data_IF_367890214061
#
_entry.id   IF_367890214061
#
_cell.length_a   1.000
_cell.length_b   1.000
_cell.length_c   1.000
_cell.angle_alpha   90.00
_cell.angle_beta   90.00
_cell.angle_gamma   90.00
#
_symmetry.space_group_name_H-M   'P 1'
#
loop_
_entity.id
_entity.type
_entity.pdbx_description
1 polymer ?
#
# COMPACT_ATOMS: atom_id res chain seq x y z
N UNK A 1 3.77 1.47 4.18
CA UNK A 1 4.63 0.95 3.43
C UNK A 1 4.70 -0.55 3.39
N UNK A 2 5.58 -0.93 4.51
CA UNK A 2 6.37 -2.42 5.16
C UNK A 2 5.52 -3.55 4.37
N UNK A 3 4.03 -3.63 4.88
CA UNK A 3 3.01 -4.83 4.64
C UNK A 3 2.08 -4.72 3.05
N UNK A 4 2.74 -3.43 2.66
CA UNK A 4 1.92 -3.45 0.90
C UNK A 4 3.76 -4.37 0.10
N UNK A 5 4.56 -3.55 0.80
CA UNK A 5 5.94 -4.09 -0.05
C UNK A 5 6.55 -5.40 0.72
N UNK A 6 5.90 -6.13 1.18
CA UNK A 6 6.12 -7.62 1.49
C UNK A 6 5.19 -8.00 0.40
N UNK A 7 4.62 -7.88 -0.73
CA UNK A 7 4.32 -8.67 -1.32
C UNK A 7 4.45 -8.33 -2.88
N UNK A 8 4.32 -9.05 -3.97
CA UNK A 8 4.94 -8.95 -5.07
C UNK A 8 6.28 -8.22 -5.68
N UNK A 9 6.26 -6.97 -6.83
CA UNK A 9 7.37 -6.80 -7.23
C UNK A 9 6.87 -5.59 -8.10
N UNK A 10 8.38 -4.58 -8.25
CA UNK A 10 8.16 -3.35 -9.32
C UNK A 10 8.82 -3.65 -10.77
N UNK A 11 8.67 -3.29 -11.99
CA UNK A 11 8.40 -3.44 -13.03
C UNK A 11 8.94 -2.52 -13.69
N UNK A 12 10.57 -2.92 -14.47
CA UNK A 12 11.34 -1.74 -15.33
C UNK A 12 12.17 -2.70 -15.78
N UNK A 13 11.83 -3.76 -16.80
CA UNK A 13 12.46 -4.97 -17.25
C UNK A 13 13.42 -4.58 -18.50
N UNK A 14 12.91 -2.99 -18.98
CA UNK A 14 13.97 -2.44 -20.26
C UNK A 14 13.29 -0.67 -20.18
N UNK A 15 13.88 -0.18 -20.99
CA UNK A 15 13.55 0.71 -21.30
C UNK A 15 12.18 1.81 -21.52
N UNK A 16 12.37 3.11 -20.64
CA UNK A 16 11.09 3.54 -20.42
C UNK A 16 9.86 3.64 -21.57
N UNK A 17 10.84 4.52 -22.40
CA UNK A 17 10.59 5.27 -23.34
C UNK A 17 10.01 4.08 -24.53
N UNK A 18 10.02 2.89 -24.73
CA UNK A 18 8.68 1.62 -25.44
C UNK A 18 7.71 1.73 -25.05
N UNK A 19 7.13 2.27 -23.71
CA UNK A 19 5.79 2.34 -23.52
C UNK A 19 5.37 3.79 -24.03
N UNK A 20 4.27 2.94 -24.69
CA UNK A 20 3.00 3.82 -25.43
C UNK A 20 2.20 4.53 -24.31
N UNK A 21 1.54 5.20 -25.46
CA UNK A 21 0.24 6.10 -24.54
C UNK A 21 -0.26 5.38 -23.84
N UNK A 22 -0.75 6.11 -22.77
CA UNK A 22 -1.59 5.89 -21.52
C UNK A 22 -3.28 5.86 -21.74
N UNK A 23 -3.97 4.94 -21.40
CA UNK A 23 -5.38 4.35 -21.98
C UNK A 23 -5.97 5.51 -22.55
N UNK A 24 -5.70 7.02 -21.62
CA UNK A 24 -7.14 7.94 -22.62
C UNK A 24 -6.65 8.72 -24.02
N UNK A 25 -5.31 8.00 -24.33
CA UNK A 25 -4.49 8.80 -25.11
C UNK A 25 -4.42 7.34 -25.93
N UNK A 26 -5.00 6.06 -26.13
CA UNK A 26 -4.37 4.91 -26.90
C UNK A 26 -5.69 4.54 -27.97
N UNK A 27 -5.38 3.91 -28.78
CA UNK A 27 -5.92 3.97 -30.08
C UNK A 27 -6.90 3.03 -29.36
N UNK A 28 -8.22 3.12 -30.67
CA UNK A 28 -9.58 2.44 -29.86
C UNK A 28 -9.15 0.81 -30.00
N UNK A 29 -8.31 0.61 -30.77
CA UNK A 29 -8.33 -1.44 -30.89
C UNK A 29 -8.12 -1.98 -30.01
N UNK A 30 -6.91 -0.65 -28.85
CA UNK A 30 -6.41 -1.22 -27.29
C UNK A 30 -7.45 -1.66 -26.46
N UNK A 31 -8.86 -0.75 -26.58
CA UNK A 31 -10.08 -1.29 -25.74
C UNK A 31 -9.77 -0.77 -24.37
N UNK A 32 -9.97 0.23 -24.30
CA UNK A 32 -9.00 0.92 -22.97
C UNK A 32 -8.38 0.85 -22.23
N UNK A 33 -7.10 0.00 -22.53
CA UNK A 33 -5.98 -0.28 -22.29
C UNK A 33 -5.11 0.50 -22.84
N UNK A 34 -3.79 1.30 -22.37
CA UNK A 34 -2.76 1.58 -22.81
C UNK A 34 -1.53 1.46 -22.13
N UNK A 35 -0.14 2.04 -22.15
CA UNK A 35 1.35 1.73 -21.60
C UNK A 35 1.83 0.59 -22.72
N UNK A 36 0.90 0.30 -23.99
CA UNK A 36 1.29 -1.19 -24.50
C UNK A 36 2.82 -1.11 -25.08
N UNK A 37 3.55 -1.67 -23.99
CA UNK A 37 4.78 -1.91 -24.39
C UNK A 37 5.54 -2.64 -25.75
N UNK A 38 6.73 -2.07 -26.27
CA UNK A 38 7.49 -2.30 -27.15
C UNK A 38 8.50 -3.11 -27.22
N UNK A 39 8.87 -3.49 -26.00
CA UNK A 39 10.09 -4.05 -25.60
C UNK A 39 9.67 -5.86 -25.06
N UNK A 40 10.16 -6.41 -25.89
CA UNK A 40 10.32 -7.92 -25.51
C UNK A 40 8.72 -8.18 -26.44
N UNK A 41 8.33 -9.14 -25.37
CA UNK A 41 6.88 -9.48 -25.07
C UNK A 41 5.91 -8.12 -24.63
N UNK A 42 6.62 -7.22 -24.23
CA UNK A 42 5.55 -6.15 -23.49
C UNK A 42 4.99 -6.83 -22.21
N UNK A 43 4.86 -7.22 -21.57
CA UNK A 43 4.33 -8.21 -20.73
C UNK A 43 4.74 -9.23 -19.47
N UNK A 44 4.55 -9.62 -18.85
CA UNK A 44 5.23 -10.68 -18.01
C UNK A 44 6.76 -10.26 -17.55
N UNK A 45 7.43 -11.08 -18.10
CA UNK A 45 9.07 -11.03 -17.84
C UNK A 45 9.60 -9.88 -18.48
N UNK A 46 8.71 -9.54 -19.47
CA UNK A 46 9.08 -7.75 -20.21
C UNK A 46 8.60 -6.82 -19.51
N UNK A 47 7.62 -6.92 -18.41
CA UNK A 47 6.71 -5.83 -18.24
C UNK A 47 7.52 -4.83 -17.52
N UNK A 48 7.05 -3.38 -17.71
CA UNK A 48 7.33 -2.69 -17.81
C UNK A 48 6.33 -1.36 -16.90
N UNK A 49 6.29 -0.56 -15.88
CA UNK A 49 5.00 -0.49 -15.08
C UNK A 49 5.98 1.25 -14.44
N UNK A 50 6.70 0.85 -13.47
CA UNK A 50 7.50 2.16 -12.84
C UNK A 50 8.55 2.23 -13.36
N UNK A 51 9.15 1.77 -14.38
CA UNK A 51 10.48 1.43 -14.66
C UNK A 51 12.03 1.11 -13.28
N UNK A 52 11.00 0.77 -12.00
CA UNK A 52 11.88 0.22 -11.44
C UNK A 52 12.00 -1.32 -11.41
N UNK A 53 13.06 -1.86 -11.15
CA UNK A 53 13.05 -3.60 -11.16
C UNK A 53 13.27 -4.04 -9.79
N UNK A 54 12.93 -3.74 -8.56
CA UNK A 54 12.64 -4.24 -7.21
C UNK A 54 12.00 -5.37 -7.21
N UNK A 55 12.13 -6.30 -6.32
CA UNK A 55 12.00 -7.69 -5.69
C UNK A 55 12.34 -7.65 -4.06
N UNK A 56 11.41 -7.08 -3.43
CA UNK A 56 11.58 -7.12 -2.09
C UNK A 56 12.15 -8.68 -0.84
N UNK A 57 11.17 -9.24 -1.12
CA UNK A 57 11.23 -10.20 -0.47
C UNK A 57 11.32 -11.38 -0.97
N UNK A 58 12.06 -12.64 -0.59
CA UNK A 58 11.86 -14.27 -1.19
C UNK A 58 11.06 -14.82 -1.13
N UNK A 59 9.46 -14.43 -0.52
CA UNK A 59 8.11 -14.91 -0.74
C UNK A 59 7.10 -13.95 -1.28
N UNK A 60 7.52 -13.73 -2.36
CA UNK A 60 6.54 -12.32 -2.79
C UNK A 60 5.11 -12.34 -2.79
N UNK A 61 4.49 -13.82 -2.43
CA UNK A 61 3.35 -14.04 -2.23
C UNK A 61 2.68 -14.86 -1.28
N UNK A 62 3.44 -14.69 -0.09
CA UNK A 62 3.23 -14.98 0.94
C UNK A 62 3.40 -13.79 2.31
N UNK A 63 2.33 -13.59 3.33
CA UNK A 63 2.70 -12.81 4.23
C UNK A 63 3.70 -13.73 5.34
N UNK A 64 4.60 -12.59 5.36
CA UNK A 64 6.02 -12.92 6.64
C UNK A 64 6.58 -11.60 6.80
N UNK A 65 7.76 -11.72 8.04
CA UNK A 65 8.09 -10.73 8.20
C UNK A 65 9.51 -10.50 7.15
N UNK A 66 9.78 -10.78 6.14
CA UNK A 66 10.65 -11.27 5.11
C UNK A 66 11.39 -9.71 4.70
N UNK A 67 10.81 -8.73 4.48
CA UNK A 67 10.71 -7.22 3.88
C UNK A 67 11.54 -6.63 5.35
N UNK A 68 11.22 -6.78 6.57
CA UNK A 68 11.93 -6.27 7.42
C UNK A 68 13.08 -7.48 7.89
N UNK A 69 13.15 -8.02 7.84
CA UNK A 69 14.65 -9.00 7.82
C UNK A 69 14.82 -8.57 6.92
N UNK A 70 15.10 -8.26 5.59
CA UNK A 70 15.88 -7.94 4.36
C UNK A 70 15.96 -6.66 4.77
N UNK A 71 15.27 -5.87 4.91
CA UNK A 71 15.31 -4.12 4.88
C UNK A 71 16.36 -3.78 5.96
N UNK A 72 16.88 -4.72 7.17
CA UNK A 72 17.61 -4.16 8.54
C UNK A 72 18.94 -5.31 8.38
N UNK A 73 18.92 -6.23 8.27
CA UNK A 73 19.35 -7.77 7.59
C UNK A 73 21.03 -7.33 6.28
N UNK A 74 20.76 -6.57 5.60
CA UNK A 74 21.40 -6.59 4.64
C UNK A 74 21.80 -4.07 4.89
N UNK A 75 23.00 -4.01 4.28
CA UNK A 75 23.44 -2.72 4.29
C UNK A 75 23.31 -2.53 2.32
N UNK A 76 23.09 -1.52 2.16
CA UNK A 76 22.34 -0.89 1.13
C UNK A 76 23.37 0.15 0.22
N UNK A 77 23.66 -0.19 -0.93
CA UNK A 77 24.53 0.71 -2.04
C UNK A 77 23.44 0.73 -3.47
N UNK A 78 23.49 2.10 -3.46
CA UNK A 78 22.73 3.02 -4.92
C UNK A 78 23.21 2.35 -6.26
N UNK A 79 22.05 2.22 -6.73
CA UNK A 79 21.84 1.07 -8.42
C UNK A 79 21.14 2.09 -9.08
N UNK A 80 21.00 1.34 -10.68
CA UNK A 80 20.41 1.41 -11.58
C UNK A 80 19.64 0.21 -12.51
N UNK A 81 18.27 0.53 -12.43
CA UNK A 81 17.44 -0.63 -13.08
C UNK A 81 17.60 -0.66 -14.64
N UNK A 82 17.02 -1.61 -15.11
CA UNK A 82 17.45 -1.80 -16.24
C UNK A 82 16.62 -0.46 -17.36
N UNK A 83 15.90 -0.12 -16.65
CA UNK A 83 15.57 0.79 -17.05
C UNK A 83 15.97 2.57 -16.61
N UNK A 84 16.99 2.58 -16.16
CA UNK A 84 17.68 3.58 -15.31
C UNK A 84 17.32 4.53 -14.13
N UNK A 85 16.03 3.69 -13.74
CA UNK A 85 15.96 4.63 -12.56
C UNK A 85 16.60 4.49 -11.27
N UNK A 86 16.73 5.07 -10.02
CA UNK A 86 17.43 5.07 -8.74
C UNK A 86 16.73 4.12 -8.08
N UNK A 87 17.40 2.91 -7.42
CA UNK A 87 17.07 1.83 -6.40
C UNK A 87 18.25 1.83 -5.67
N UNK A 88 17.99 0.54 -5.04
CA UNK A 88 19.30 0.21 -3.69
C UNK A 88 19.03 -1.34 -3.98
N UNK A 89 20.39 -1.66 -4.12
CA UNK A 89 21.04 -3.63 -3.78
C UNK A 89 21.80 -3.54 -2.57
N UNK A 90 21.64 -4.87 -2.23
CA UNK A 90 22.47 -5.23 -0.59
C UNK A 90 23.92 -5.19 -1.63
N UNK A 91 24.48 -4.68 -0.58
CA UNK A 91 25.88 -4.59 -1.06
C UNK A 91 27.06 -5.80 -0.30
N UNK A 92 28.07 -5.38 -1.51
CA UNK A 92 29.03 -6.87 -1.79
C UNK A 92 28.52 -7.75 -2.34
N UNK A 93 27.29 -7.54 -2.71
CA UNK A 93 26.91 -9.04 -3.72
C UNK A 93 26.52 -9.48 -2.80
N UNK A 94 25.78 -9.46 -1.44
CA UNK A 94 25.69 -9.86 -0.38
C UNK A 94 24.06 -10.70 -0.67
N UNK A 95 23.84 -11.95 -0.50
CA UNK A 95 22.44 -12.34 -0.41
C UNK A 95 22.01 -12.62 -1.77
N UNK A 96 22.93 -12.94 -3.12
CA UNK A 96 22.80 -12.93 -4.24
C UNK A 96 22.05 -14.53 -4.54
N UNK A 97 21.00 -14.25 -5.42
CA UNK A 97 20.46 -15.71 -5.96
C UNK A 97 19.20 -16.11 -4.43
N UNK A 98 18.84 -14.86 -3.46
CA UNK A 98 18.25 -15.56 -2.36
C UNK A 98 16.99 -15.14 -2.85
N UNK A 99 16.35 -13.88 -3.96
CA UNK A 99 15.00 -13.24 -4.29
C UNK A 99 15.26 -14.14 -5.54
N UNK A 100 13.45 -14.66 -5.42
CA UNK A 100 13.26 -15.72 -6.19
C UNK A 100 12.78 -14.63 -8.01
N UNK A 101 13.20 -14.97 -9.39
CA UNK A 101 12.51 -14.89 -10.15
C UNK A 101 11.18 -14.86 -10.83
N UNK A 102 10.04 -13.75 -10.77
CA UNK A 102 8.71 -14.21 -11.26
C UNK A 102 8.45 -15.46 -11.78
N UNK A 103 9.21 -15.78 -13.14
CA UNK A 103 8.56 -16.37 -14.36
C UNK A 103 10.21 -17.68 -14.24
N UNK A 104 10.85 -17.87 -12.96
CA UNK A 104 11.41 -19.24 -13.07
C UNK A 104 12.98 -19.02 -13.68
N UNK A 105 13.08 -17.89 -13.66
CA UNK A 105 14.53 -17.38 -14.57
C UNK A 105 16.06 -17.51 -13.07
N UNK A 106 16.80 -17.43 -12.93
CA UNK A 106 17.60 -17.49 -12.10
C UNK A 106 17.70 -16.45 -10.47
N UNK A 107 17.74 -16.95 -9.40
CA UNK A 107 17.99 -16.68 -8.65
C UNK A 107 18.26 -14.61 -8.74
N UNK A 108 17.74 -13.89 -8.05
CA UNK A 108 18.26 -12.25 -7.58
C UNK A 108 19.21 -12.10 -6.32
N UNK A 109 19.52 -10.77 -6.37
CA UNK A 109 19.95 -10.02 -5.07
C UNK A 109 18.82 -9.29 -4.45
N UNK A 110 18.57 -9.23 -2.83
CA UNK A 110 18.08 -7.94 -2.52
C UNK A 110 18.18 -7.13 -2.85
N UNK A 111 16.78 -6.25 -3.01
CA UNK A 111 16.89 -5.09 -3.41
C UNK A 111 15.62 -4.24 -2.68
N UNK A 112 15.56 -2.84 -2.65
CA UNK A 112 14.47 -1.98 -1.89
C UNK A 112 14.39 -0.61 -2.49
N UNK A 113 13.32 0.31 -2.73
CA UNK A 113 13.48 2.04 -3.37
C UNK A 113 13.84 2.27 -1.96
N UNK A 114 14.44 3.97 -2.89
CA UNK A 114 14.83 4.60 -1.53
C UNK A 114 14.07 5.04 -0.40
N UNK A 115 12.63 5.05 -0.84
CA UNK A 115 11.27 5.08 0.17
C UNK A 115 11.59 4.06 0.80
N UNK A 116 11.92 3.06 0.94
CA UNK A 116 11.82 1.74 1.98
C UNK A 116 12.94 2.14 2.86
N UNK A 117 14.14 2.74 2.25
CA UNK A 117 14.83 3.09 3.27
C UNK A 117 14.99 3.85 3.80
N UNK A 118 13.98 4.94 3.58
CA UNK A 118 13.48 6.00 4.30
C UNK A 118 13.04 5.53 5.80
N UNK A 119 12.23 3.95 5.58
CA UNK A 119 11.40 3.31 6.64
C UNK A 119 12.95 2.71 8.51
N UNK A 120 14.19 2.79 7.57
CA UNK A 120 15.06 2.70 8.19
C UNK A 120 15.94 3.45 8.81
N UNK A 121 16.27 4.68 8.20
CA UNK A 121 16.93 5.66 8.25
C UNK A 121 16.12 6.93 8.86
N UNK A 122 15.19 7.32 8.86
CA UNK A 122 14.48 8.37 9.76
C UNK A 122 14.22 8.02 11.20
N UNK A 123 14.55 8.35 12.26
CA UNK A 123 14.83 8.47 13.12
C UNK A 123 13.48 7.68 14.03
N UNK A 124 12.04 8.21 12.92
CA UNK A 124 10.84 8.16 14.25
C UNK A 124 10.60 6.24 13.39
N UNK A 125 10.61 6.45 11.83
CA UNK A 125 9.87 4.86 11.34
C UNK A 125 10.86 4.03 11.88
N UNK A 126 12.48 3.97 11.73
CA UNK A 126 13.53 3.42 12.52
C UNK A 126 12.89 2.45 13.75
N UNK A 127 12.90 3.41 14.78
CA UNK A 127 12.24 3.12 16.22
C UNK A 127 10.90 2.24 15.99
N UNK A 128 9.97 2.67 15.04
CA UNK A 128 9.03 1.53 14.43
C UNK A 128 9.01 0.50 14.26
N UNK A 129 9.57 0.22 12.88
CA UNK A 129 10.00 -0.91 12.41
C UNK A 129 11.25 -1.97 12.78
N UNK A 130 12.23 -1.14 13.44
CA UNK A 130 12.93 -1.82 14.48
C UNK A 130 12.07 -3.11 15.80
N UNK A 131 10.87 -2.00 15.57
CA UNK A 131 9.92 -2.29 17.13
C UNK A 131 9.79 -3.95 16.07
N UNK A 132 8.82 -3.93 15.12
CA UNK A 132 7.94 -4.48 14.42
C UNK A 132 9.10 -5.73 14.00
N UNK A 133 10.09 -5.37 13.28
CA UNK A 133 11.16 -6.70 13.15
C UNK A 133 11.50 -7.72 14.28
N UNK A 134 11.25 -7.12 15.49
CA UNK A 134 11.40 -8.05 16.36
C UNK A 134 9.91 -8.41 17.29
N UNK A 135 8.86 -8.10 17.01
CA UNK A 135 7.59 -8.07 17.39
C UNK A 135 6.76 -8.40 15.86
N UNK A 136 6.41 -9.40 15.07
CA UNK A 136 6.02 -9.15 14.39
C UNK A 136 4.41 -9.51 14.09
N UNK A 137 4.21 -9.75 15.10
CA UNK A 137 2.52 -9.50 15.37
C UNK A 137 1.96 -8.26 15.43
N UNK A 138 2.62 -7.29 16.11
CA UNK A 138 2.13 -5.91 16.29
C UNK A 138 1.97 -5.06 14.52
N UNK A 139 3.26 -5.69 13.93
CA UNK A 139 3.38 -5.16 12.31
C UNK A 139 1.88 -5.77 12.06
N UNK A 140 1.60 -7.14 11.99
CA UNK A 140 0.10 -7.66 11.79
C UNK A 140 -1.03 -6.67 11.99
N UNK A 141 -1.20 -6.56 12.79
CA UNK A 141 -2.28 -5.72 13.70
C UNK A 141 -2.49 -3.93 13.36
N UNK A 142 -1.28 -3.64 13.29
CA UNK A 142 -1.19 -2.47 13.12
C UNK A 142 -1.32 -1.86 11.21
N UNK A 143 -1.21 -2.93 10.67
CA UNK A 143 -1.17 -3.72 9.43
C UNK A 143 -2.61 -3.14 8.33
N UNK A 144 -3.04 -4.68 8.90
CA UNK A 144 -4.53 -4.78 9.43
C UNK A 144 -5.54 -3.78 9.66
N UNK A 145 -5.55 -2.57 10.40
CA UNK A 145 -6.23 -1.46 11.31
C UNK A 145 -5.51 -0.26 10.19
N UNK A 146 -4.34 -0.17 9.62
CA UNK A 146 -4.19 0.92 8.30
C UNK A 146 -4.76 0.46 7.44
N UNK A 147 -4.76 -0.64 6.87
CA UNK A 147 -4.88 -1.05 5.28
C UNK A 147 -6.50 -1.15 5.42
N UNK A 148 -7.55 -1.16 6.78
CA UNK A 148 -8.65 -1.61 6.85
C UNK A 148 -8.93 0.64 6.44
N UNK A 149 -8.56 1.39 7.51
CA UNK A 149 -8.47 2.85 7.65
C UNK A 149 -8.55 2.99 6.11
N UNK A 150 -7.54 3.01 5.40
CA UNK A 150 -7.05 3.48 3.86
C UNK A 150 -8.16 3.33 3.03
N UNK A 151 -8.93 1.74 2.70
CA UNK A 151 -10.05 1.57 2.02
C UNK A 151 -11.47 1.72 2.67
N UNK A 152 -11.47 2.56 3.74
CA UNK A 152 -12.78 2.64 3.73
C UNK A 152 -12.77 4.19 4.77
N UNK A 153 -11.71 4.98 4.73
CA UNK A 153 -11.91 6.50 5.27
C UNK A 153 -12.72 7.73 4.23
N UNK A 154 -12.51 7.60 3.29
CA UNK A 154 -14.03 8.24 2.43
C UNK A 154 -15.26 7.79 2.22
N UNK A 155 -15.65 6.68 3.11
CA UNK A 155 -17.00 6.18 3.32
C UNK A 155 -18.12 6.96 4.16
N UNK A 156 -17.40 8.45 4.69
CA UNK A 156 -17.98 8.62 6.03
C UNK A 156 -18.62 7.80 7.09
N UNK A 157 -20.11 8.20 7.48
CA UNK A 157 -20.40 7.51 8.49
C UNK A 157 -20.79 6.01 8.42
N UNK A 158 -20.57 5.16 9.57
CA UNK A 158 -20.55 3.40 9.61
C UNK A 158 -21.74 2.73 9.02
N UNK A 159 -22.81 3.63 9.41
CA UNK A 159 -23.88 3.14 8.94
C UNK A 159 -24.07 2.79 6.93
N UNK A 160 -23.21 3.50 6.34
CA UNK A 160 -22.65 3.32 4.79
C UNK A 160 -22.30 1.69 4.78
N UNK A 161 -21.50 1.66 5.85
CA UNK A 161 -21.15 0.08 5.40
C UNK A 161 -21.87 -1.09 5.55
N UNK A 162 -21.81 -1.69 4.10
CA UNK A 162 -22.53 -2.67 3.72
C UNK A 162 -21.66 -4.18 3.78
N UNK A 163 -22.81 -5.26 4.24
CA UNK A 163 -22.03 -6.76 3.89
C UNK A 163 -22.07 -7.26 5.37
N UNK A 164 -21.63 -8.93 5.42
CA UNK A 164 -20.96 -9.52 6.58
C UNK A 164 -20.03 -9.15 7.42
N UNK A 165 -19.05 -8.45 6.83
CA UNK A 165 -17.85 -8.24 6.85
C UNK A 165 -17.42 -7.15 7.33
N UNK A 166 -18.57 -6.64 8.06
CA UNK A 166 -18.31 -5.01 8.88
C UNK A 166 -17.77 -5.50 10.35
N UNK A 167 -16.41 -4.29 10.77
CA UNK A 167 -16.39 -5.12 11.90
C UNK A 167 -17.59 -4.08 12.75
N UNK A 168 -17.67 -5.16 14.00
CA UNK A 168 -17.92 -4.38 15.38
C UNK A 168 -17.69 -3.10 16.03
N UNK A 169 -16.26 -3.56 15.85
CA UNK A 169 -15.61 -2.36 16.69
C UNK A 169 -15.98 -0.94 15.89
N UNK A 170 -16.02 0.24 16.61
CA UNK A 170 -15.72 1.55 16.26
C UNK A 170 -14.86 2.01 16.16
N UNK A 171 -14.44 3.43 15.41
CA UNK A 171 -12.78 3.52 15.20
C UNK A 171 -13.20 5.35 15.10
N UNK A 172 -12.08 5.81 15.99
CA UNK A 172 -12.17 7.04 16.49
C UNK A 172 -11.81 7.74 14.78
N UNK A 173 -11.51 7.02 14.04
CA UNK A 173 -11.37 7.93 12.39
C UNK A 173 -12.62 8.03 11.91
N UNK A 174 -13.66 7.51 12.02
CA UNK A 174 -15.11 7.32 11.74
C UNK A 174 -15.51 8.44 12.43
N UNK A 175 -15.54 9.00 13.15
CA UNK A 175 -16.09 10.03 13.65
C UNK A 175 -17.32 9.43 13.95
N UNK A 176 -17.55 8.77 15.13
CA UNK A 176 -18.36 7.45 15.36
C UNK A 176 -19.62 8.89 16.32
N UNK A 177 -20.87 8.99 16.24
CA UNK A 177 -21.57 8.96 17.33
C UNK A 177 -22.56 8.09 18.11
N UNK A 178 -22.89 8.30 19.49
CA UNK A 178 -23.89 7.48 20.09
C UNK A 178 -24.77 7.18 19.06
N UNK A 179 -25.14 5.61 19.56
CA UNK A 179 -26.46 5.07 18.56
C UNK A 179 -27.46 5.75 19.57
N UNK A 180 -29.18 6.17 18.67
CA UNK A 180 -29.97 6.60 19.23
C UNK A 180 -30.45 5.62 20.54
N UNK A 181 -30.51 5.88 21.91
CA UNK A 181 -30.97 5.00 23.00
C UNK A 181 -32.51 5.67 23.56
N UNK A 182 -33.10 6.69 23.34
CA UNK A 182 -34.44 6.97 23.75
C UNK A 182 -34.97 7.08 22.29
N UNK A 183 -36.45 7.20 22.74
CA UNK A 183 -37.43 7.72 21.53
C UNK A 183 -37.02 9.03 21.18
N UNK A 184 -37.44 9.16 20.03
CA UNK A 184 -37.18 10.31 18.89
C UNK A 184 -38.32 11.12 19.38
N UNK A 185 -38.20 12.39 19.37
CA UNK A 185 -39.04 13.69 19.43
C UNK A 185 -40.31 13.00 18.01
N UNK A 186 -41.58 13.29 18.64
CA UNK A 186 -42.82 13.46 17.98
C UNK A 186 -43.08 15.43 16.99
N UNK A 187 -43.97 14.88 16.79
CA UNK A 187 -44.65 15.87 15.78
C UNK A 187 -44.87 17.43 16.63
N UNK A 188 -45.30 16.84 17.58
CA UNK A 188 -46.10 17.89 18.93
C UNK A 188 -44.84 18.04 19.72
N UNK A 189 -44.10 17.44 20.02
CA UNK A 189 -42.49 17.44 20.54
C UNK A 189 -42.07 18.88 20.18
N UNK A 190 -41.46 18.81 18.43
CA UNK A 190 -40.82 19.16 17.41
C UNK A 190 -41.57 20.50 17.61
N UNK A 191 -42.75 20.78 17.42
CA UNK A 191 -43.45 21.80 17.81
C UNK A 191 -43.25 22.76 19.03
N UNK A 192 -43.51 22.18 20.18
CA UNK A 192 -42.82 23.00 21.27
C UNK A 192 -41.61 23.17 21.38
N UNK A 193 -40.62 22.51 20.69
CA UNK A 193 -38.92 22.87 20.92
C UNK A 193 -38.82 24.05 20.14
N UNK A 194 -39.41 24.15 18.97
CA UNK A 194 -39.58 25.54 17.98
C UNK A 194 -40.05 26.72 18.75
N UNK A 195 -40.95 26.92 19.05
CA UNK A 195 -41.58 28.06 19.94
C UNK A 195 -40.68 28.30 20.89
N UNK A 196 -40.17 27.08 21.90
CA UNK A 196 -39.63 27.58 23.07
C UNK A 196 -37.70 28.57 22.22
N UNK A 197 -36.79 27.61 21.34
CA UNK A 197 -36.52 28.15 20.87
C UNK A 197 -36.38 30.09 20.29
N UNK A 198 -37.49 29.91 19.58
CA UNK A 198 -37.85 31.13 19.20
C UNK A 198 -38.05 32.34 20.53
N UNK A 199 -38.23 31.76 21.89
CA UNK A 199 -38.72 32.48 22.76
C UNK A 199 -37.52 32.84 23.61
N UNK A 200 -36.12 31.76 23.13
CA UNK A 200 -34.66 32.01 24.35
C UNK A 200 -34.38 32.79 24.17
N UNK A 201 -34.73 34.25 23.37
CA UNK A 201 -33.92 35.60 22.91
C UNK A 201 -32.45 35.11 22.34
N UNK A 202 -32.21 34.03 21.73
CA UNK A 202 -30.95 33.54 20.57
C UNK A 202 -31.52 34.15 19.56
#
# INVERSE_FOLDING_TARGET
IVGGHTFGKTHGAGPADLVGPEPEAAPLEQMGLGWKSSYGTGTGKDAITTGIEVVWTNTPTKWDNSFLEILYGYEWELTKSPAGAWQYTAKDGAGAGTIPDPFGGPGRSPTMLATDLSLRVDPIYERITRRWLEHPEELADEFAKAWYKLIHRDMGPVARYLGPLVPKQTLLWQDPVPAVSHDLVGEAEIASLKSQIRASGL
#
